data_IF_836772941315
#
_entry.id   IF_836772941315
#
_cell.length_a   1.000
_cell.length_b   1.000
_cell.length_c   1.000
_cell.angle_alpha   90.00
_cell.angle_beta   90.00
_cell.angle_gamma   90.00
#
_symmetry.space_group_name_H-M   'P 1'
#
loop_
_entity.id
_entity.type
_entity.pdbx_description
1 polymer ?
#
# COMPACT_ATOMS: atom_id res chain seq x y z
N UNK A 1 11.37 31.05 -18.69
CA UNK A 1 10.82 29.94 -18.51
C UNK A 1 11.55 28.61 -19.30
N UNK A 2 10.80 27.57 -19.28
CA UNK A 2 11.64 26.34 -19.66
C UNK A 2 10.51 25.79 -19.93
N UNK A 3 10.62 25.26 -21.25
CA UNK A 3 9.48 24.00 -21.93
C UNK A 3 9.94 22.51 -22.18
N UNK A 4 9.20 21.52 -21.25
CA UNK A 4 9.44 20.47 -22.03
C UNK A 4 8.14 19.80 -22.37
N UNK A 5 8.81 18.73 -23.06
CA UNK A 5 8.06 18.27 -24.14
C UNK A 5 8.02 16.34 -23.88
N UNK A 6 8.36 15.70 -25.16
CA UNK A 6 8.12 14.63 -25.22
C UNK A 6 8.91 13.85 -23.98
N UNK A 7 10.42 13.69 -23.32
CA UNK A 7 10.83 12.95 -22.81
C UNK A 7 10.16 13.11 -21.23
N UNK A 8 9.57 14.29 -20.96
CA UNK A 8 8.56 14.60 -19.42
C UNK A 8 7.08 13.91 -19.75
N UNK A 9 6.60 13.73 -20.52
CA UNK A 9 5.75 13.02 -21.00
C UNK A 9 5.41 12.05 -21.04
N UNK A 10 6.72 11.16 -21.99
CA UNK A 10 6.71 9.38 -21.59
C UNK A 10 7.95 8.97 -20.77
N UNK A 11 8.42 9.95 -19.53
CA UNK A 11 8.88 9.48 -18.73
C UNK A 11 10.23 8.83 -19.53
N UNK A 12 11.23 8.92 -19.96
CA UNK A 12 11.81 8.58 -21.70
C UNK A 12 13.20 7.50 -20.20
N UNK A 13 13.36 8.50 -19.35
CA UNK A 13 14.17 7.50 -18.48
C UNK A 13 13.86 6.67 -17.01
N UNK A 14 12.65 6.47 -17.27
CA UNK A 14 12.12 5.30 -16.27
C UNK A 14 10.43 4.76 -17.11
N UNK A 15 10.53 4.49 -17.88
CA UNK A 15 8.74 4.62 -18.32
C UNK A 15 7.63 3.82 -18.09
N UNK A 16 8.00 2.54 -17.21
CA UNK A 16 7.18 2.19 -16.55
C UNK A 16 7.36 2.20 -14.83
N UNK A 17 6.20 2.18 -14.33
CA UNK A 17 6.52 2.21 -13.01
C UNK A 17 6.02 0.15 -12.57
N UNK A 18 6.77 -0.46 -11.13
CA UNK A 18 6.41 -1.83 -11.13
C UNK A 18 5.35 -1.64 -10.15
N UNK A 19 3.93 -1.44 -10.79
CA UNK A 19 2.55 -1.76 -9.90
C UNK A 19 2.06 -2.99 -9.95
N UNK A 20 1.56 -3.33 -9.11
CA UNK A 20 0.94 -5.01 -8.85
C UNK A 20 -0.49 -5.08 -7.69
N UNK A 21 -1.51 -5.72 -8.65
CA UNK A 21 -2.66 -5.99 -8.18
C UNK A 21 -2.96 -7.23 -7.78
N UNK A 22 -3.08 -7.61 -6.54
CA UNK A 22 -3.00 -8.50 -5.76
C UNK A 22 -3.81 -8.80 -4.93
N UNK A 23 -4.79 -9.90 -4.37
CA UNK A 23 -6.04 -10.49 -3.61
C UNK A 23 -5.31 -10.78 -2.74
N UNK A 24 -5.81 -9.95 -1.53
CA UNK A 24 -5.26 -10.07 -0.01
C UNK A 24 -6.27 -11.22 1.08
N UNK A 25 -7.23 -10.81 0.72
CA UNK A 25 -8.40 -11.62 1.44
C UNK A 25 -9.76 -12.13 0.32
N UNK A 26 -10.33 -13.21 0.78
CA UNK A 26 -11.16 -13.39 -0.04
C UNK A 26 -12.30 -14.45 0.84
N UNK A 27 -13.57 -13.85 1.01
CA UNK A 27 -14.46 -14.21 2.20
C UNK A 27 -14.10 -14.36 3.43
N UNK A 28 -13.43 -12.81 3.87
CA UNK A 28 -12.79 -12.48 5.10
C UNK A 28 -11.93 -13.84 5.41
N UNK A 29 -11.22 -14.48 4.15
CA UNK A 29 -10.21 -15.02 5.02
C UNK A 29 -8.73 -14.92 4.18
N UNK A 30 -7.39 -14.14 4.93
CA UNK A 30 -6.64 -13.97 4.19
C UNK A 30 -5.87 -14.79 3.17
N UNK A 31 -5.31 -14.41 2.26
CA UNK A 31 -4.71 -15.30 1.48
C UNK A 31 -3.32 -14.78 1.07
N UNK A 32 -2.26 -15.47 0.67
CA UNK A 32 -0.77 -15.02 0.22
C UNK A 32 -0.74 -16.20 -1.07
N UNK A 33 0.33 -15.45 -1.63
CA UNK A 33 0.70 -15.77 -2.73
C UNK A 33 2.31 -16.54 -2.63
N UNK A 34 2.23 -17.40 -2.30
CA UNK A 34 3.78 -18.52 -1.99
C UNK A 34 4.75 -18.47 -3.46
N UNK A 35 4.38 -18.54 -5.00
CA UNK A 35 5.60 -18.66 -5.85
C UNK A 35 6.67 -17.66 -5.49
N UNK A 36 7.60 -18.48 -5.37
CA UNK A 36 9.05 -17.99 -4.98
C UNK A 36 9.21 -16.79 -5.92
N UNK A 37 10.29 -15.82 -5.22
CA UNK A 37 9.99 -14.05 -5.29
C UNK A 37 8.40 -12.90 -5.86
N UNK A 38 7.56 -13.63 -5.00
CA UNK A 38 6.56 -12.91 -5.03
C UNK A 38 5.56 -13.31 -3.52
N UNK A 39 6.41 -13.46 -2.49
CA UNK A 39 5.53 -13.39 -1.83
C UNK A 39 4.77 -12.23 -1.11
N UNK A 40 3.31 -12.55 -0.82
CA UNK A 40 2.32 -11.29 -0.68
C UNK A 40 1.96 -11.17 0.58
N UNK A 41 2.16 -10.01 1.31
CA UNK A 41 1.22 -9.86 2.43
C UNK A 41 -0.10 -10.20 2.83
N UNK A 42 -0.48 -10.52 3.38
CA UNK A 42 -2.02 -11.73 3.77
C UNK A 42 -2.93 -10.23 4.44
N UNK A 43 -4.11 -10.54 4.33
CA UNK A 43 -4.86 -9.75 4.51
C UNK A 43 -5.09 -8.26 3.93
N UNK A 44 -6.43 -7.63 4.71
CA UNK A 44 -6.57 -6.49 4.58
C UNK A 44 -5.43 -5.25 5.18
N UNK A 45 -4.96 -4.02 4.58
CA UNK A 45 -4.03 -3.65 5.25
C UNK A 45 -4.54 -2.22 5.91
N UNK A 46 -3.67 -1.62 6.16
CA UNK A 46 -3.60 0.24 6.84
C UNK A 46 -2.06 0.71 6.01
N UNK A 47 -1.52 1.78 6.11
CA UNK A 47 -0.58 2.39 6.02
C UNK A 47 -0.60 3.45 6.64
N UNK A 48 0.28 3.74 8.04
CA UNK A 48 0.41 4.92 8.68
C UNK A 48 2.03 5.54 8.57
N UNK A 49 1.84 6.85 8.44
CA UNK A 49 3.49 7.55 7.99
C UNK A 49 3.52 8.05 9.74
N UNK A 50 4.55 7.93 10.65
CA UNK A 50 5.03 8.37 11.42
C UNK A 50 5.90 9.82 11.62
N UNK A 51 5.34 10.49 12.03
CA UNK A 51 6.51 11.51 12.12
C UNK A 51 7.01 11.68 13.09
N UNK A 52 7.97 12.90 13.00
CA UNK A 52 9.13 13.40 14.31
C UNK A 52 9.58 14.93 13.79
N UNK A 53 9.31 15.50 14.53
CA UNK A 53 9.98 17.14 14.43
C UNK A 53 9.20 17.80 13.30
N UNK A 54 7.82 16.99 12.90
CA UNK A 54 7.42 17.79 11.76
C UNK A 54 7.70 16.66 10.21
N UNK A 55 8.52 16.17 10.60
CA UNK A 55 9.26 15.18 9.00
C UNK A 55 8.85 14.03 9.06
N UNK A 56 8.68 13.36 8.02
CA UNK A 56 8.00 11.80 7.88
C UNK A 56 9.78 10.74 8.16
N UNK A 57 9.20 10.17 9.16
CA UNK A 57 10.08 9.08 9.76
C UNK A 57 10.34 7.96 9.16
N UNK A 58 9.15 7.08 9.14
CA UNK A 58 8.77 6.06 8.57
C UNK A 58 7.49 5.65 8.34
N UNK A 59 7.10 4.90 7.24
CA UNK A 59 5.58 4.55 6.97
C UNK A 59 5.78 2.67 7.54
N UNK A 60 4.66 2.60 8.20
CA UNK A 60 4.35 1.08 9.37
C UNK A 60 2.72 0.76 8.31
N UNK A 61 2.79 -0.34 7.72
CA UNK A 61 2.17 -0.96 7.29
C UNK A 61 1.64 -2.40 8.43
N UNK A 62 0.40 -2.19 8.92
CA UNK A 62 -0.45 -3.02 9.48
C UNK A 62 -1.47 -2.88 8.97
N UNK A 63 -2.56 -4.32 9.73
CA UNK A 63 -3.85 -4.70 9.34
C UNK A 63 -4.79 -3.61 9.11
N UNK A 64 -5.27 -4.09 8.57
CA UNK A 64 -6.44 -2.60 8.66
C UNK A 64 -7.67 -2.14 9.75
N UNK A 65 -8.21 -3.39 10.60
CA UNK A 65 -8.32 -3.50 12.10
C UNK A 65 -7.54 -2.64 13.31
N UNK A 66 -5.99 -2.47 12.62
CA UNK A 66 -5.17 -2.24 13.69
C UNK A 66 -5.46 -0.92 14.25
N UNK A 67 -5.51 -0.45 15.98
CA UNK A 67 -5.31 1.09 15.78
C UNK A 67 -4.15 1.08 16.07
N UNK A 68 -3.27 2.71 15.27
CA UNK A 68 -2.10 2.93 15.82
C UNK A 68 -2.33 4.11 16.17
N UNK A 69 -0.85 4.51 16.91
CA UNK A 69 -0.97 5.58 17.80
C UNK A 69 -1.28 7.13 17.28
N UNK A 70 -1.73 7.87 18.38
CA UNK A 70 -2.66 8.97 18.02
C UNK A 70 -1.45 9.98 16.70
N UNK A 71 0.10 9.77 17.17
CA UNK A 71 1.31 10.35 15.99
C UNK A 71 0.86 9.73 14.98
N UNK A 72 0.33 9.11 14.72
CA UNK A 72 0.30 8.02 13.05
C UNK A 72 -0.83 8.99 12.47
N UNK A 73 -0.50 9.40 11.06
CA UNK A 73 -1.11 9.77 9.98
C UNK A 73 -1.41 8.81 9.06
N UNK A 74 -2.78 7.98 8.90
CA UNK A 74 -3.27 7.13 7.53
C UNK A 74 -3.35 7.61 6.55
N UNK A 75 -2.47 6.79 5.60
CA UNK A 75 -2.53 7.20 4.14
C UNK A 75 -3.05 6.48 3.81
N UNK A 76 -4.12 5.46 3.74
CA UNK A 76 -5.33 5.14 2.96
C UNK A 76 -6.61 5.82 3.79
N UNK A 77 -7.21 6.46 2.44
CA UNK A 77 -8.55 7.12 3.06
C UNK A 77 -9.47 6.54 2.28
N UNK A 78 -10.76 6.28 2.56
CA UNK A 78 -12.16 5.84 1.72
C UNK A 78 -12.20 7.28 1.17
N UNK A 79 -12.27 6.38 -0.03
CA UNK A 79 -12.72 7.67 -1.44
C UNK A 79 -14.02 7.06 -2.11
N UNK A 80 -14.34 5.70 -1.73
CA UNK A 80 -15.58 4.87 -2.54
C UNK A 80 -16.08 3.90 -1.30
N UNK A 81 -17.18 3.65 -1.19
CA UNK A 81 -17.92 2.85 -0.49
C UNK A 81 -19.13 2.50 -1.49
N UNK A 82 -19.85 1.37 -1.05
CA UNK A 82 -20.91 0.57 -2.03
C UNK A 82 -20.98 1.68 -3.18
N UNK A 83 -20.07 1.51 -4.07
CA UNK A 83 -20.25 2.08 -5.50
C UNK A 83 -20.27 3.01 -5.34
N UNK A 84 -20.39 4.37 -4.62
CA UNK A 84 -20.35 5.73 -4.11
C UNK A 84 -18.66 6.57 -3.92
N UNK A 85 -18.86 7.41 -4.50
CA UNK A 85 -17.87 8.09 -4.34
C UNK A 85 -18.40 8.98 -3.21
N UNK A 86 -16.52 8.87 -2.23
CA UNK A 86 -17.12 9.51 -1.15
C UNK A 86 -16.58 11.11 -0.86
N UNK A 87 -15.15 11.62 -1.90
CA UNK A 87 -15.06 12.81 -2.21
C UNK A 87 -14.75 13.26 -2.97
N UNK A 88 -14.17 14.92 -3.74
CA UNK A 88 -13.89 14.92 -4.76
C UNK A 88 -12.64 15.78 -4.55
N UNK A 89 -11.34 15.89 -4.58
CA UNK A 89 -10.52 17.01 -4.40
C UNK A 89 -10.33 17.32 -5.51
N UNK A 90 -10.04 19.20 -5.82
CA UNK A 90 -10.12 19.84 -6.69
C UNK A 90 -8.74 19.87 -6.70
N UNK A 91 -7.95 20.01 -7.69
CA UNK A 91 -6.30 19.91 -8.24
C UNK A 91 -5.68 21.37 -7.58
N UNK A 92 -6.02 21.99 -7.06
CA UNK A 92 -5.61 23.30 -6.64
C UNK A 92 -5.12 22.56 -4.80
N UNK A 93 -6.32 21.73 -4.34
CA UNK A 93 -5.87 20.73 -2.76
C UNK A 93 -5.31 20.09 -3.44
N UNK A 94 -5.21 19.35 -3.93
CA UNK A 94 -4.01 18.34 -4.75
C UNK A 94 -2.31 18.56 -4.70
N UNK A 95 -2.84 19.87 -5.83
CA UNK A 95 -1.35 20.64 -5.53
C UNK A 95 -0.56 20.96 -4.27
N UNK A 96 -2.09 21.22 -3.38
CA UNK A 96 -1.07 22.01 -2.21
C UNK A 96 -0.55 20.62 -1.31
N UNK A 97 -1.48 19.44 -1.29
CA UNK A 97 -1.18 18.05 -0.23
C UNK A 97 0.36 18.07 -1.27
N UNK A 98 0.45 17.42 -2.35
CA UNK A 98 1.52 16.99 -2.88
C UNK A 98 2.63 18.12 -2.33
N UNK A 99 2.64 19.55 -2.57
CA UNK A 99 4.24 20.19 -2.07
C UNK A 99 4.01 20.11 -0.53
N UNK A 100 2.73 20.04 0.15
CA UNK A 100 3.09 19.85 1.86
C UNK A 100 3.82 18.43 2.17
N UNK A 101 3.55 17.27 1.24
CA UNK A 101 3.74 15.84 1.96
C UNK A 101 5.13 15.96 0.49
N UNK A 102 6.05 16.26 -0.04
CA UNK A 102 6.98 16.42 -0.47
C UNK A 102 8.01 17.37 0.97
N UNK A 103 7.34 18.47 1.00
CA UNK A 103 8.30 19.55 1.98
C UNK A 103 8.27 18.49 3.20
N UNK A 104 7.49 17.87 4.05
CA UNK A 104 7.46 17.10 5.01
C UNK A 104 8.49 15.95 5.08
N UNK A 105 9.48 15.25 3.60
CA UNK A 105 10.08 14.48 3.88
C UNK A 105 11.58 15.40 4.14
N UNK A 106 12.40 14.32 4.50
CA UNK A 106 13.74 14.08 5.02
C UNK A 106 14.15 15.13 3.92
N UNK A 107 15.22 16.34 4.12
CA UNK A 107 15.88 16.68 2.83
C UNK A 107 16.61 15.83 1.97
N UNK A 108 17.59 14.69 2.53
CA UNK A 108 18.29 13.84 1.97
C UNK A 108 17.29 12.85 1.04
N UNK A 109 16.10 12.89 1.50
CA UNK A 109 14.83 11.97 0.50
C UNK A 109 14.45 13.02 -0.60
N UNK A 110 14.35 14.54 -0.55
CA UNK A 110 14.18 15.29 -1.41
C UNK A 110 14.74 15.83 -2.63
N UNK A 111 16.18 15.00 -2.55
CA UNK A 111 17.22 14.55 -3.91
C UNK A 111 16.74 13.69 -4.75
N UNK A 112 17.02 14.17 -6.39
CA UNK A 112 16.93 13.03 -7.57
C UNK A 112 17.48 12.08 -7.22
N UNK A 113 18.47 11.85 -6.39
CA UNK A 113 19.93 10.79 -6.32
C UNK A 113 19.62 10.34 -5.01
N UNK A 114 18.58 10.69 -4.00
CA UNK A 114 18.27 10.00 -3.18
C UNK A 114 18.59 8.20 -3.08
N UNK A 115 19.71 8.10 -2.47
CA UNK A 115 20.34 6.50 -2.23
C UNK A 115 19.27 5.34 -1.75
N UNK A 116 18.39 5.76 -0.91
CA UNK A 116 16.97 5.27 -0.16
C UNK A 116 16.16 5.86 0.03
N UNK A 117 14.78 4.69 -0.34
CA UNK A 117 13.23 5.92 0.21
C UNK A 117 13.21 5.37 1.57
N UNK A 118 12.00 6.04 1.96
CA UNK A 118 11.71 6.30 3.68
C UNK A 118 11.23 4.95 4.22
N UNK A 119 11.65 4.59 5.26
CA UNK A 119 11.84 3.37 5.98
C UNK A 119 10.59 2.61 5.75
N UNK A 120 10.46 1.79 5.87
CA UNK A 120 9.03 0.86 5.65
C UNK A 120 9.18 -0.25 6.98
N UNK A 121 8.50 -0.25 7.81
CA UNK A 121 8.33 -1.23 8.64
C UNK A 121 6.67 -2.04 8.61
N UNK A 122 6.38 -3.28 9.06
CA UNK A 122 5.42 -3.88 9.34
C UNK A 122 5.13 -4.10 10.69
N UNK A 123 3.95 -4.28 11.08
CA UNK A 123 3.34 -4.26 12.26
C UNK A 123 3.20 -6.15 13.08
N UNK A 124 3.44 -6.37 14.29
CA UNK A 124 3.62 -7.67 14.55
C UNK A 124 2.82 -8.20 14.36
N UNK A 125 1.48 -7.39 14.07
CA UNK A 125 0.48 -8.18 13.92
C UNK A 125 0.42 -8.98 12.35
N UNK A 126 0.67 -7.74 11.48
CA UNK A 126 0.72 -8.12 10.29
C UNK A 126 1.82 -9.46 9.86
N UNK A 127 2.69 -9.30 10.50
CA UNK A 127 3.71 -10.77 10.81
C UNK A 127 3.46 -12.12 11.17
N UNK A 128 2.52 -11.90 12.47
CA UNK A 128 1.87 -12.95 12.64
C UNK A 128 0.90 -13.32 11.75
N UNK A 129 -0.22 -12.07 10.91
CA UNK A 129 -0.68 -13.51 10.11
C UNK A 129 -0.22 -13.78 8.77
N UNK A 130 0.92 -13.13 8.37
CA UNK A 130 1.83 -13.88 7.16
C UNK A 130 2.23 -15.04 7.54
N UNK A 131 2.77 -15.39 8.94
CA UNK A 131 3.41 -16.65 9.18
C UNK A 131 2.25 -17.91 9.34
N UNK A 132 0.83 -17.29 10.54
CA UNK A 132 0.20 -18.33 10.07
C UNK A 132 -0.42 -18.53 8.91
N UNK A 133 -0.35 -17.74 8.28
CA UNK A 133 -1.03 -18.24 6.70
C UNK A 133 -0.25 -18.64 6.02
N UNK A 134 1.11 -18.80 5.92
CA UNK A 134 1.90 -19.54 5.46
C UNK A 134 2.16 -20.52 6.30
N UNK A 135 2.05 -21.01 6.74
CA UNK A 135 1.39 -22.45 7.35
C UNK A 135 1.05 -23.29 7.48
N UNK A 136 -0.39 -23.09 7.13
CA UNK A 136 -1.29 -23.31 6.37
C UNK A 136 -1.68 -23.76 4.66
N UNK A 137 -0.97 -23.04 4.07
CA UNK A 137 -0.70 -22.93 2.45
C UNK A 137 -0.36 -24.34 2.19
N UNK A 138 -1.12 -25.27 1.64
CA UNK A 138 -0.52 -26.61 1.31
C UNK A 138 0.58 -26.48 0.19
N UNK A 139 1.71 -27.52 0.75
CA UNK A 139 2.94 -27.16 -0.25
C UNK A 139 2.42 -27.98 -1.61
N UNK A 140 2.61 -26.78 -2.54
CA UNK A 140 2.04 -27.25 -4.49
C UNK A 140 0.85 -26.85 -4.59
N UNK A 141 0.65 -27.40 -6.40
CA UNK A 141 0.09 -26.16 -7.13
C UNK A 141 -1.27 -27.68 -7.25
N UNK A 142 -2.60 -26.83 -6.37
CA UNK A 142 -3.94 -27.60 -6.12
C UNK A 142 -5.30 -26.15 -6.83
N UNK A 143 -5.72 -27.09 -8.15
CA UNK A 143 -6.84 -26.43 -8.38
C UNK A 143 -7.61 -27.17 -7.82
N UNK A 144 -8.94 -27.12 -7.84
CA UNK A 144 -10.32 -26.21 -8.05
C UNK A 144 -11.42 -26.03 -7.27
N UNK A 145 -11.49 -24.84 -7.27
CA UNK A 145 -12.32 -24.19 -5.78
C UNK A 145 -14.47 -24.41 -6.50
N UNK A 146 -14.76 -25.19 -7.10
CA UNK A 146 -15.71 -25.24 -7.96
C UNK A 146 -16.77 -26.56 -7.39
N UNK A 147 -16.55 -27.04 -6.12
CA UNK A 147 -18.29 -27.31 -5.60
C UNK A 147 -17.99 -27.47 -3.94
N UNK A 148 -19.12 -26.90 -3.52
CA UNK A 148 -19.84 -26.89 -2.75
C UNK A 148 -21.32 -25.70 -2.57
N UNK A 149 -21.61 -26.72 -3.00
CA UNK A 149 -23.32 -26.22 -3.21
C UNK A 149 -23.94 -25.47 -2.28
N UNK A 150 -24.44 -24.01 -1.91
CA UNK A 150 -24.87 -23.25 -0.80
C UNK A 150 -26.33 -24.26 -0.84
N UNK A 151 -26.81 -24.65 -0.26
CA UNK A 151 -28.33 -25.22 0.53
C UNK A 151 -29.15 -23.68 0.64
N UNK A 152 -29.68 -23.43 -0.38
CA UNK A 152 -30.82 -22.10 -0.18
C UNK A 152 -31.77 -23.13 1.02
N UNK A 153 -31.97 -22.07 1.93
CA UNK A 153 -33.44 -22.01 2.39
C UNK A 153 -34.25 -20.86 2.57
#
# INVERSE_FOLDING_TARGET
>A
AFGVGTRMGVAADAPYFDMAYKLVAYDWRPVLKLSAGKATWPGPKQVWRMLGAGEAVTDCIGLATESMPTSAHPLLIPVLCDGRRLMHEPLAMLRERARKEIAALPPVLRALDAPAGLPVQFSAALERLRDEVASEAPGGPQRPWLSRRVRTS
#
